data_IF_694118129936
#
_entry.id   IF_694118129936
#
_cell.length_a   1.000
_cell.length_b   1.000
_cell.length_c   1.000
_cell.angle_alpha   90.00
_cell.angle_beta   90.00
_cell.angle_gamma   90.00
#
_symmetry.space_group_name_H-M   'P 1'
#
loop_
_entity.id
_entity.type
_entity.pdbx_description
1 polymer ?
#
# COMPACT_ATOMS: atom_id res chain seq x y z
N UNK A 1 11.52 18.35 34.58
CA UNK A 1 11.57 17.02 33.83
C UNK A 1 9.90 17.12 33.96
N UNK A 2 9.16 16.33 33.07
CA UNK A 2 7.95 15.55 33.20
C UNK A 2 7.58 15.21 34.63
N UNK A 3 6.41 15.85 35.60
CA UNK A 3 6.02 15.19 36.67
C UNK A 3 5.76 13.76 36.21
N UNK A 4 6.58 12.32 37.09
CA UNK A 4 6.53 11.34 37.65
C UNK A 4 4.94 11.50 37.95
N UNK A 5 4.05 10.27 37.27
CA UNK A 5 2.66 9.95 37.28
C UNK A 5 3.07 9.25 38.90
N UNK A 6 1.74 9.56 39.63
CA UNK A 6 1.65 8.56 40.76
C UNK A 6 1.62 7.47 40.67
N UNK A 7 1.44 6.19 41.39
CA UNK A 7 1.14 4.89 41.59
C UNK A 7 -0.31 4.70 40.57
N UNK A 8 -1.34 5.68 41.76
CA UNK A 8 -2.79 5.58 41.28
C UNK A 8 -3.02 5.77 39.65
N UNK A 9 -2.56 7.45 39.61
CA UNK A 9 -2.59 7.47 37.82
C UNK A 9 -2.20 6.20 36.76
N UNK A 10 -0.70 5.91 37.46
CA UNK A 10 -0.34 5.03 36.49
C UNK A 10 -1.17 3.55 35.98
N UNK A 11 -1.57 3.23 37.16
CA UNK A 11 -3.25 1.66 37.35
C UNK A 11 -3.87 2.47 37.04
N UNK A 12 -4.80 3.76 36.85
CA UNK A 12 -5.74 4.59 35.68
C UNK A 12 -5.28 4.28 34.43
N UNK A 13 -4.16 5.34 34.02
CA UNK A 13 -3.50 4.63 32.38
C UNK A 13 -3.34 3.69 31.80
N UNK A 14 -2.80 2.82 33.32
CA UNK A 14 -2.69 1.03 32.62
C UNK A 14 -4.38 0.66 32.06
N UNK A 15 -5.41 0.70 32.89
CA UNK A 15 -6.53 0.16 32.50
C UNK A 15 -7.18 0.39 31.06
N UNK A 16 -6.91 2.26 31.32
CA UNK A 16 -7.50 2.72 29.80
C UNK A 16 -6.48 2.09 28.68
N UNK A 17 -5.53 1.63 28.39
CA UNK A 17 -4.65 1.54 28.19
C UNK A 17 -5.21 -0.09 27.29
N UNK A 18 -5.12 -0.92 28.85
CA UNK A 18 -5.50 -2.23 28.10
C UNK A 18 -7.60 -1.94 27.45
N UNK A 19 -8.28 -1.02 27.82
CA UNK A 19 -9.53 -1.12 27.49
C UNK A 19 -9.40 -0.51 25.91
N UNK A 20 -8.52 0.51 25.59
CA UNK A 20 -8.69 0.92 24.23
C UNK A 20 -8.22 0.00 23.53
N UNK A 21 -6.78 -1.19 23.67
CA UNK A 21 -6.66 -1.95 23.20
C UNK A 21 -7.94 -3.40 22.65
N UNK A 22 -8.43 -3.37 23.89
CA UNK A 22 -9.86 -4.21 23.87
C UNK A 22 -10.39 -4.09 22.40
N UNK A 23 -11.68 -2.85 22.93
CA UNK A 23 -12.24 -2.19 21.80
C UNK A 23 -11.64 -2.36 20.50
N UNK A 24 -10.63 -1.54 20.47
CA UNK A 24 -9.74 -1.53 18.69
C UNK A 24 -9.47 -3.12 18.08
N UNK A 25 -9.28 -4.12 19.16
CA UNK A 25 -8.30 -5.25 18.57
C UNK A 25 -7.13 -5.14 18.49
N UNK A 26 -6.75 -3.69 17.88
CA UNK A 26 -5.27 -3.27 17.96
C UNK A 26 -4.89 -1.95 18.40
N UNK A 27 -3.85 -1.21 19.52
CA UNK A 27 -3.42 -0.63 19.71
C UNK A 27 -2.08 0.07 19.05
N UNK A 28 -2.34 0.74 18.40
CA UNK A 28 -0.59 1.87 18.23
C UNK A 28 -0.65 3.02 19.08
N UNK A 29 0.52 3.06 19.09
CA UNK A 29 1.02 3.83 20.02
C UNK A 29 0.82 5.35 19.78
N UNK A 30 0.38 5.89 18.59
CA UNK A 30 -0.06 7.10 17.96
C UNK A 30 -1.59 7.26 18.86
N UNK A 31 -2.14 5.96 18.07
CA UNK A 31 -3.68 6.31 18.30
C UNK A 31 -3.78 6.28 20.09
N UNK A 32 -3.22 5.78 20.90
CA UNK A 32 -3.07 5.09 22.10
C UNK A 32 -3.18 6.76 22.85
N UNK A 33 -2.08 8.03 22.44
CA UNK A 33 -1.82 8.71 22.91
C UNK A 33 -2.76 9.61 22.32
N UNK A 34 -3.12 9.72 20.96
CA UNK A 34 -4.20 10.74 20.78
C UNK A 34 -5.24 10.53 21.77
N UNK A 35 -5.73 8.86 22.04
CA UNK A 35 -7.25 9.06 22.62
C UNK A 35 -6.97 8.98 24.22
N UNK A 36 -5.74 9.06 24.69
CA UNK A 36 -5.57 9.15 26.18
C UNK A 36 -5.09 10.63 26.37
N UNK A 37 -4.56 10.92 25.35
CA UNK A 37 -4.05 13.00 25.95
C UNK A 37 -2.69 12.98 26.61
N UNK A 38 -2.15 11.28 26.27
CA UNK A 38 -0.88 11.32 26.82
C UNK A 38 0.54 11.29 25.80
N UNK A 39 1.88 11.97 26.23
CA UNK A 39 2.48 11.65 25.31
C UNK A 39 3.40 10.38 24.49
N UNK A 40 3.22 10.09 23.32
CA UNK A 40 3.59 9.25 23.19
C UNK A 40 5.39 8.25 23.24
N UNK A 41 5.55 8.79 24.02
CA UNK A 41 7.01 8.44 25.25
C UNK A 41 6.58 7.62 25.75
N UNK A 42 5.67 8.31 27.08
CA UNK A 42 4.51 7.68 28.35
C UNK A 42 3.79 6.51 27.83
N UNK A 43 3.12 6.79 26.55
CA UNK A 43 2.74 5.29 26.05
C UNK A 43 3.10 4.23 25.70
N UNK A 44 4.21 4.23 25.04
CA UNK A 44 5.43 3.38 24.28
C UNK A 44 5.89 2.53 26.07
N UNK A 45 6.25 3.65 27.47
CA UNK A 45 6.76 3.02 28.22
C UNK A 45 5.64 2.26 29.31
N UNK A 46 4.73 2.55 29.21
CA UNK A 46 3.74 2.20 30.06
C UNK A 46 3.15 0.80 29.67
N UNK A 47 3.19 0.86 28.06
CA UNK A 47 2.52 -0.78 27.49
C UNK A 47 4.02 -1.60 27.22
N UNK A 48 5.50 -1.46 27.29
CA UNK A 48 6.38 -1.87 27.73
C UNK A 48 6.26 -2.74 28.83
N UNK A 49 5.73 -1.82 30.28
CA UNK A 49 5.30 -2.24 31.59
C UNK A 49 4.48 -3.67 31.38
N UNK A 50 3.11 -3.00 31.17
CA UNK A 50 2.27 -4.01 30.62
C UNK A 50 2.50 -5.19 30.11
N UNK A 51 3.67 -5.20 28.87
CA UNK A 51 4.10 -6.25 28.08
C UNK A 51 4.62 -7.24 29.11
N UNK A 52 5.55 -6.46 30.16
CA UNK A 52 6.45 -7.58 31.18
C UNK A 52 5.86 -8.02 31.79
N UNK A 53 4.65 -7.70 32.27
CA UNK A 53 3.72 -8.23 33.69
C UNK A 53 2.73 -9.27 32.64
N UNK A 54 2.87 -9.26 31.23
CA UNK A 54 1.91 -10.01 30.24
C UNK A 54 0.45 -9.59 29.99
N UNK A 55 0.11 -8.65 30.28
CA UNK A 55 -1.12 -7.94 30.28
C UNK A 55 -1.24 -7.66 28.31
N UNK A 56 -0.45 -7.53 28.13
CA UNK A 56 -0.11 -6.88 26.66
C UNK A 56 1.00 -7.84 25.81
N UNK A 57 0.80 -7.49 24.63
CA UNK A 57 1.64 -8.30 23.76
C UNK A 57 2.09 -7.68 22.77
N UNK A 58 3.36 -6.58 22.42
CA UNK A 58 3.75 -5.59 21.24
C UNK A 58 4.62 -6.61 20.43
N UNK A 59 4.04 -6.42 19.41
CA UNK A 59 4.92 -6.45 17.94
C UNK A 59 4.99 -5.59 17.80
N UNK A 60 6.27 -5.30 16.04
CA UNK A 60 6.71 -4.57 15.59
C UNK A 60 5.00 -3.85 14.51
N UNK A 61 4.10 -4.90 14.26
CA UNK A 61 3.21 -4.53 13.47
C UNK A 61 1.83 -3.63 14.56
N UNK A 62 1.95 -3.43 16.22
CA UNK A 62 0.96 -3.07 17.11
C UNK A 62 0.84 -3.45 18.17
N UNK A 63 0.14 -3.20 19.18
CA UNK A 63 -0.01 -3.75 21.07
C UNK A 63 -1.43 -4.27 20.77
N UNK A 64 -1.21 -5.41 21.33
CA UNK A 64 -2.69 -6.25 21.80
C UNK A 64 -2.92 -7.17 22.42
N UNK A 65 -4.02 -7.45 22.88
CA UNK A 65 -4.18 -8.15 24.21
C UNK A 65 -2.93 -9.52 24.00
N UNK A 66 -3.47 -10.03 23.26
CA UNK A 66 -2.38 -11.23 23.22
C UNK A 66 -1.35 -11.49 21.99
N UNK A 67 -0.80 -12.98 22.42
CA UNK A 67 -0.46 -13.40 20.87
C UNK A 67 -1.04 -13.84 19.44
N UNK A 68 -2.31 -14.65 20.59
CA UNK A 68 -3.79 -14.98 19.97
C UNK A 68 -4.27 -14.25 18.97
N UNK A 69 -4.52 -12.93 19.60
CA UNK A 69 -5.30 -12.11 19.12
C UNK A 69 -4.50 -11.30 18.22
N UNK A 70 -2.85 -11.15 17.83
CA UNK A 70 -2.08 -10.66 16.97
C UNK A 70 -2.27 -11.84 15.79
N UNK A 71 -2.76 -13.18 15.88
CA UNK A 71 -2.35 -14.02 14.79
C UNK A 71 -4.13 -14.09 14.42
N UNK A 72 -4.50 -13.52 14.97
CA UNK A 72 -6.58 -13.59 14.49
C UNK A 72 -6.48 -12.13 13.75
N UNK A 73 -6.25 -11.23 14.18
CA UNK A 73 -5.76 -10.26 13.75
C UNK A 73 -5.24 -10.55 12.05
N UNK A 74 -4.14 -10.97 12.12
CA UNK A 74 -2.94 -11.21 10.67
C UNK A 74 -3.99 -12.00 9.51
N UNK A 75 -4.71 -13.16 10.20
CA UNK A 75 -5.54 -13.98 9.59
C UNK A 75 -7.13 -13.12 9.21
N UNK A 76 -7.44 -12.26 9.81
CA UNK A 76 -8.31 -11.59 9.43
C UNK A 76 -8.52 -10.48 7.93
N UNK A 77 -6.80 -9.71 8.48
CA UNK A 77 -6.29 -8.90 7.47
C UNK A 77 -6.06 -9.72 6.01
N UNK A 78 -5.50 -11.06 6.03
CA UNK A 78 -5.28 -11.90 4.83
C UNK A 78 -6.11 -12.00 4.01
N UNK A 79 -7.75 -11.98 4.73
CA UNK A 79 -9.06 -12.40 4.42
C UNK A 79 -9.38 -11.56 3.56
N UNK A 80 -9.22 -10.32 3.98
CA UNK A 80 -9.61 -9.13 3.71
C UNK A 80 -9.04 -9.12 2.54
N UNK A 81 -7.42 -9.05 2.56
CA UNK A 81 -6.86 -8.87 0.95
C UNK A 81 -7.22 -10.06 0.01
N UNK A 82 -7.85 -11.14 0.30
CA UNK A 82 -8.34 -12.17 -0.89
C UNK A 82 -9.90 -11.27 -1.18
N UNK A 83 -10.40 -10.57 -0.84
CA UNK A 83 -11.88 -10.12 -1.00
C UNK A 83 -11.38 -9.09 -1.92
N UNK A 84 -10.71 -8.15 -1.70
CA UNK A 84 -10.22 -7.25 -2.97
C UNK A 84 -9.79 -8.29 -4.00
N UNK A 85 -10.50 -7.97 -5.18
CA UNK A 85 -10.28 -9.11 -5.88
C UNK A 85 -8.74 -8.90 -6.69
N UNK A 86 -8.15 -9.87 -6.69
CA UNK A 86 -6.99 -10.08 -7.71
C UNK A 86 -7.48 -9.41 -9.00
N UNK A 87 -7.65 -8.34 -9.37
CA UNK A 87 -7.76 -7.87 -10.59
C UNK A 87 -6.15 -7.23 -10.69
N UNK A 88 -5.52 -8.68 -10.73
CA UNK A 88 -4.42 -8.84 -11.71
C UNK A 88 -5.45 -8.73 -13.01
N UNK A 89 -5.84 -7.66 -13.71
CA UNK A 89 -6.19 -7.00 -14.90
C UNK A 89 -4.60 -7.08 -15.68
N UNK A 90 -4.49 -8.63 -16.08
CA UNK A 90 -3.19 -8.34 -16.66
C UNK A 90 -3.59 -7.67 -17.97
N UNK A 91 -2.75 -6.58 -17.77
CA UNK A 91 -2.61 -5.28 -18.33
C UNK A 91 -1.96 -5.08 -19.65
N UNK A 92 -3.24 -6.42 -20.80
CA UNK A 92 -2.04 -6.52 -21.93
C UNK A 92 -1.64 -5.68 -22.04
N UNK A 93 -0.30 -5.46 -21.97
CA UNK A 93 1.29 -4.53 -22.42
C UNK A 93 0.96 -3.73 -24.00
N UNK A 94 -0.13 -4.27 -24.70
CA UNK A 94 -0.31 -3.58 -26.17
C UNK A 94 -1.63 -2.86 -26.20
N UNK A 95 -2.25 -2.69 -24.96
CA UNK A 95 -3.46 -1.76 -24.71
C UNK A 95 -3.23 -0.48 -23.97
N UNK A 96 -3.53 0.20 -25.17
CA UNK A 96 -3.41 1.77 -24.49
C UNK A 96 -4.62 2.83 -23.79
N UNK A 97 -3.86 3.21 -22.46
CA UNK A 97 -4.58 4.00 -21.85
C UNK A 97 -5.03 5.02 -22.54
N UNK A 98 -6.40 5.95 -22.91
CA UNK A 98 -6.79 6.56 -23.69
C UNK A 98 -7.04 7.58 -24.53
N UNK A 99 -7.94 7.28 -25.34
CA UNK A 99 -7.94 8.36 -26.56
C UNK A 99 -8.99 9.21 -25.81
N UNK A 100 -9.47 10.95 -26.60
CA UNK A 100 -9.91 11.94 -25.57
C UNK A 100 -11.88 11.45 -25.30
N UNK A 101 -12.10 10.21 -25.85
CA UNK A 101 -13.32 10.24 -26.37
C UNK A 101 -13.65 8.98 -24.92
N UNK A 102 -12.33 8.39 -24.31
CA UNK A 102 -12.42 7.64 -23.21
C UNK A 102 -12.48 6.06 -23.48
N UNK A 103 -12.43 5.67 -25.10
CA UNK A 103 -12.84 4.32 -25.02
C UNK A 103 -11.35 3.38 -24.90
N UNK A 104 -11.25 2.55 -24.41
CA UNK A 104 -10.19 1.42 -23.87
C UNK A 104 -10.07 0.74 -25.74
N UNK A 105 -9.29 0.97 -26.10
CA UNK A 105 -8.89 0.24 -27.56
C UNK A 105 -7.32 -0.40 -27.75
N UNK A 106 -7.33 -1.43 -28.12
CA UNK A 106 -5.92 -2.43 -28.70
C UNK A 106 -5.40 -0.91 -29.44
N UNK A 107 -4.26 -1.00 -29.61
CA UNK A 107 -3.18 0.09 -30.52
C UNK A 107 -3.56 -0.35 -31.90
N UNK A 108 -3.91 0.24 -32.35
CA UNK A 108 -3.78 0.30 -33.64
C UNK A 108 -3.20 1.22 -35.01
N UNK A 109 -1.64 0.60 -35.03
CA UNK A 109 -0.20 1.78 -36.05
C UNK A 109 -1.27 1.90 -36.79
N UNK A 110 -2.60 1.43 -37.70
CA UNK A 110 -2.89 1.94 -39.13
C UNK A 110 -4.01 3.53 -38.59
N UNK A 111 -4.13 3.41 -37.27
CA UNK A 111 -4.89 4.66 -37.07
C UNK A 111 -4.39 5.17 -36.36
N UNK A 112 -2.85 5.46 -36.53
CA UNK A 112 -2.56 6.77 -35.69
C UNK A 112 -1.71 7.60 -36.69
N UNK A 113 -2.45 8.77 -36.70
CA UNK A 113 -1.69 9.53 -37.61
C UNK A 113 -0.41 10.14 -37.91
N UNK A 114 0.33 10.05 -36.79
CA UNK A 114 1.74 10.22 -36.90
C UNK A 114 2.22 9.21 -37.05
N UNK A 115 2.03 7.88 -36.96
CA UNK A 115 2.48 6.36 -37.74
C UNK A 115 1.91 6.65 -39.38
N UNK A 116 1.09 6.97 -39.35
CA UNK A 116 0.58 6.87 -41.58
C UNK A 116 1.71 8.17 -41.55
N UNK A 117 1.69 9.05 -41.08
CA UNK A 117 2.62 9.86 -41.92
C UNK A 117 4.15 9.87 -41.69
N UNK A 118 4.48 9.53 -40.34
CA UNK A 118 5.91 8.64 -40.55
C UNK A 118 6.48 7.72 -41.69
N UNK A 119 5.34 7.22 -41.68
CA UNK A 119 5.51 5.97 -42.65
C UNK A 119 5.40 6.64 -44.09
N UNK A 120 4.81 7.63 -44.49
CA UNK A 120 4.91 7.81 -45.92
C UNK A 120 5.71 8.93 -46.24
N UNK A 121 6.42 9.04 -44.86
CA UNK A 121 7.71 9.98 -44.62
C UNK A 121 8.96 9.48 -45.88
N UNK A 122 9.85 10.26 -46.49
CA UNK A 122 11.02 9.45 -47.62
C UNK A 122 12.28 9.11 -47.05
N UNK A 123 12.42 9.38 -45.51
CA UNK A 123 13.36 8.72 -44.76
C UNK A 123 12.64 7.31 -44.65
N UNK A 124 11.71 7.08 -43.84
CA UNK A 124 11.01 5.77 -43.31
C UNK A 124 10.33 4.99 -44.94
N UNK A 125 10.33 5.49 -45.77
CA UNK A 125 10.57 4.64 -47.11
C UNK A 125 11.67 3.85 -48.03
N UNK A 126 12.87 4.88 -47.31
CA UNK A 126 14.11 4.52 -47.89
C UNK A 126 14.66 3.10 -46.80
N UNK A 127 14.07 3.22 -45.36
CA UNK A 127 14.27 2.48 -44.68
C UNK A 127 13.71 1.02 -44.79
N UNK A 128 12.02 1.31 -45.47
CA UNK A 128 11.15 0.23 -45.07
C UNK A 128 11.80 -0.56 -46.97
N UNK A 129 12.57 0.22 -47.57
CA UNK A 129 12.98 -0.38 -49.04
C UNK A 129 13.93 -1.05 -48.81
N UNK A 130 15.01 -0.78 -47.50
CA UNK A 130 16.14 -1.56 -47.64
C UNK A 130 16.04 -3.00 -46.96
N UNK A 131 14.74 -2.90 -46.15
CA UNK A 131 14.49 -3.85 -44.99
C UNK A 131 13.29 -4.81 -46.42
N UNK A 132 12.53 -4.25 -46.89
CA UNK A 132 11.74 -5.06 -48.14
C UNK A 132 12.92 -5.88 -48.93
N UNK A 133 14.37 -5.77 -49.17
CA UNK A 133 15.59 -6.18 -50.55
C UNK A 133 15.11 -5.20 -51.85
N UNK A 134 14.02 -4.42 -51.89
CA UNK A 134 14.12 -3.41 -53.08
C UNK A 134 15.47 -2.15 -53.30
N UNK A 135 16.36 -2.68 -53.25
CA UNK A 135 17.39 -1.68 -53.39
C UNK A 135 17.36 -1.39 -55.21
N UNK A 136 17.10 -0.82 -55.23
CA UNK A 136 17.58 -0.12 -56.96
C UNK A 136 19.09 0.67 -56.68
N UNK A 137 20.00 -0.58 -56.87
CA UNK A 137 21.01 0.22 -56.84
C UNK A 137 21.37 1.12 -58.38
N UNK A 138 21.51 2.52 -57.58
CA UNK A 138 21.75 3.78 -57.88
C UNK A 138 23.11 3.60 -58.72
N UNK A 139 23.54 3.65 -60.03
CA UNK A 139 24.54 2.92 -60.60
C UNK A 139 25.55 4.34 -60.59
#
# INVERSE_FOLDING_TARGET
MAKAFTPEQREELNKQIVELVRLNGRGTVRQLADETGISRCAVSRLSRELAASGDLYISGSGIFLSAQARKDWQNARKKLSRVKPKTSVVVDPDLIWSLPDGEIRRYDRRLNMICHDCRKSEVMQRVLAFYQGNLQEVA
#
